data_IF_929868418512
#
_entry.id   IF_929868418512
#
_cell.length_a   1.000
_cell.length_b   1.000
_cell.length_c   1.000
_cell.angle_alpha   90.00
_cell.angle_beta   90.00
_cell.angle_gamma   90.00
#
_symmetry.space_group_name_H-M   'P 1'
#
loop_
_entity.id
_entity.type
_entity.pdbx_description
1 polymer ?
#
# COMPACT_ATOMS: atom_id res chain seq x y z
N UNK A 1 -9.81 -21.77 -0.33
CA UNK A 1 -11.59 -21.47 0.02
C UNK A 1 -11.97 -20.83 -1.18
N UNK A 2 -12.83 -20.95 -1.91
CA UNK A 2 -13.34 -20.92 -3.05
C UNK A 2 -14.32 -19.92 -2.79
N UNK A 3 -14.77 -18.54 -3.14
CA UNK A 3 -16.19 -17.60 -2.53
C UNK A 3 -16.85 -17.37 -3.89
N UNK A 4 -17.80 -18.15 -3.87
CA UNK A 4 -19.10 -17.57 -4.80
C UNK A 4 -18.85 -16.42 -5.89
N UNK A 5 -18.63 -16.43 -7.45
CA UNK A 5 -18.43 -15.08 -7.79
C UNK A 5 -19.24 -13.61 -7.26
N UNK A 6 -20.51 -13.55 -6.98
CA UNK A 6 -21.21 -12.46 -6.50
C UNK A 6 -20.69 -11.92 -5.59
N UNK A 7 -19.93 -12.59 -4.50
CA UNK A 7 -19.26 -12.54 -3.10
C UNK A 7 -18.06 -11.94 -3.85
N UNK A 8 -17.22 -12.59 -3.95
CA UNK A 8 -16.16 -12.21 -4.83
C UNK A 8 -16.37 -10.36 -5.15
N UNK A 9 -17.46 -10.31 -5.82
CA UNK A 9 -17.75 -9.02 -6.89
C UNK A 9 -17.88 -7.75 -5.80
N UNK A 10 -18.69 -8.75 -4.94
CA UNK A 10 -19.20 -7.57 -3.80
C UNK A 10 -18.31 -7.40 -3.26
N UNK A 11 -17.46 -8.01 -2.46
CA UNK A 11 -15.80 -7.14 -1.79
C UNK A 11 -15.14 -6.47 -2.88
N UNK A 12 -14.83 -7.41 -3.83
CA UNK A 12 -13.80 -6.56 -4.56
C UNK A 12 -14.76 -5.24 -4.38
N UNK A 13 -16.02 -4.78 -4.81
CA UNK A 13 -16.55 -3.22 -4.82
C UNK A 13 -16.41 -2.45 -3.68
N UNK A 14 -16.14 -3.45 -3.00
CA UNK A 14 -16.56 -2.58 -1.16
C UNK A 14 -15.25 -2.16 -0.76
N UNK A 15 -13.99 -3.12 -1.44
CA UNK A 15 -12.69 -2.41 -1.37
C UNK A 15 -12.07 -1.18 -1.89
N UNK A 16 -12.36 -1.25 -3.16
CA UNK A 16 -12.19 -0.52 -4.44
C UNK A 16 -12.92 1.52 -4.08
N UNK A 17 -14.31 0.93 -3.14
CA UNK A 17 -14.65 1.73 -3.09
C UNK A 17 -14.27 2.62 -1.52
N UNK A 18 -13.45 1.46 -0.64
CA UNK A 18 -12.83 2.22 0.52
C UNK A 18 -11.75 2.93 0.79
N UNK A 19 -10.89 2.17 -0.06
CA UNK A 19 -9.23 2.40 -0.42
C UNK A 19 -8.30 2.63 -1.22
N UNK A 20 -9.48 3.62 -1.92
CA UNK A 20 -9.01 4.43 -3.80
C UNK A 20 -8.38 3.36 -4.09
N UNK A 21 -8.18 1.89 -4.47
CA UNK A 21 -7.58 1.04 -5.04
C UNK A 21 -7.28 1.65 -6.88
N UNK A 22 -5.87 1.29 -6.39
CA UNK A 22 -5.11 1.63 -8.22
C UNK A 22 -4.27 0.57 -8.24
N UNK A 23 -4.08 -0.13 -9.56
CA UNK A 23 -3.35 -0.85 -9.66
C UNK A 23 -2.62 -0.96 -11.51
N UNK A 24 -1.55 -1.34 -11.53
CA UNK A 24 -0.35 -1.40 -12.35
C UNK A 24 -0.16 -2.99 -13.01
N UNK A 25 0.25 -3.43 -14.48
CA UNK A 25 0.68 -4.30 -14.90
C UNK A 25 1.84 -4.13 -15.53
N UNK A 26 2.62 -4.83 -15.14
CA UNK A 26 4.03 -4.34 -16.10
C UNK A 26 4.77 -5.82 -16.41
N UNK A 27 5.29 -5.99 -17.42
CA UNK A 27 5.63 -6.85 -18.21
C UNK A 27 7.51 -7.14 -17.88
N UNK A 28 8.02 -8.64 -17.34
CA UNK A 28 9.17 -9.09 -17.26
C UNK A 28 10.16 -7.95 -17.49
N UNK A 29 9.96 -7.35 -18.28
CA UNK A 29 10.80 -6.68 -19.39
C UNK A 29 11.15 -5.03 -18.39
N UNK A 30 10.35 -5.01 -17.23
CA UNK A 30 9.96 -3.56 -16.60
C UNK A 30 9.30 -2.54 -17.35
N UNK A 31 8.31 -3.13 -18.24
CA UNK A 31 7.68 -2.00 -19.21
C UNK A 31 6.33 -2.12 -18.57
N UNK A 32 5.66 -0.63 -18.57
CA UNK A 32 4.16 -0.86 -17.80
C UNK A 32 3.36 -0.67 -18.97
N UNK A 33 1.98 -1.85 -19.20
CA UNK A 33 1.22 -3.09 -19.83
C UNK A 33 0.15 -2.14 -19.89
N UNK A 34 -0.24 -2.03 -18.18
CA UNK A 34 -1.66 -1.20 -18.50
C UNK A 34 -1.73 -0.63 -16.93
N UNK A 35 -2.51 0.26 -16.73
CA UNK A 35 -2.80 1.32 -15.36
C UNK A 35 -4.31 1.60 -15.26
N UNK A 36 -4.81 1.65 -13.86
CA UNK A 36 -5.86 2.06 -13.72
C UNK A 36 -6.55 2.18 -12.43
N UNK A 37 -7.92 2.32 -12.21
CA UNK A 37 -7.95 2.90 -10.49
C UNK A 37 -7.68 4.26 -10.22
N UNK A 38 -7.05 4.20 -8.83
CA UNK A 38 -7.46 5.84 -8.45
C UNK A 38 -5.77 6.44 -8.74
N UNK A 39 -5.14 6.20 -9.68
CA UNK A 39 -3.85 6.45 -9.99
C UNK A 39 -3.31 7.79 -9.23
N UNK A 40 -4.42 8.70 -9.51
CA UNK A 40 -4.20 10.05 -8.90
C UNK A 40 -3.89 10.02 -7.35
N UNK A 41 -4.82 9.50 -6.75
CA UNK A 41 -4.56 9.59 -5.29
C UNK A 41 -3.11 9.10 -4.97
N UNK A 42 -2.37 8.66 -5.85
CA UNK A 42 -1.18 8.26 -5.46
C UNK A 42 0.21 8.94 -5.85
N UNK A 43 -0.13 9.76 -6.63
CA UNK A 43 0.82 10.59 -7.78
C UNK A 43 0.95 10.03 -9.07
N UNK A 44 0.27 9.39 -8.96
CA UNK A 44 0.33 8.34 -10.50
C UNK A 44 -0.13 8.54 -11.73
N UNK A 45 -0.78 10.32 -12.28
CA UNK A 45 -1.68 10.69 -12.81
C UNK A 45 -0.89 10.63 -14.58
N UNK A 46 0.78 10.50 -14.50
CA UNK A 46 1.20 10.86 -15.65
C UNK A 46 2.20 9.68 -16.22
N UNK A 47 1.52 8.06 -15.56
CA UNK A 47 2.43 6.70 -15.52
C UNK A 47 2.15 6.53 -17.17
N UNK A 48 3.24 6.28 -17.99
CA UNK A 48 3.13 6.32 -19.64
C UNK A 48 3.02 4.75 -19.67
N UNK A 49 1.84 4.13 -19.88
CA UNK A 49 1.70 3.12 -20.74
C UNK A 49 2.63 3.07 -22.28
N UNK A 50 3.34 1.71 -22.03
CA UNK A 50 4.44 1.14 -22.98
C UNK A 50 5.67 1.93 -22.90
N UNK A 51 5.84 2.39 -21.98
CA UNK A 51 7.55 2.86 -21.53
C UNK A 51 7.81 2.32 -20.16
N UNK A 52 9.34 2.13 -19.66
CA UNK A 52 9.86 1.57 -18.71
C UNK A 52 9.51 1.92 -17.44
N UNK A 53 8.88 1.53 -16.30
CA UNK A 53 8.72 2.25 -15.16
C UNK A 53 9.94 3.20 -14.79
N UNK A 54 9.50 4.46 -14.55
CA UNK A 54 9.83 5.60 -14.50
C UNK A 54 10.45 6.35 -12.91
N UNK A 55 10.51 7.37 -12.58
CA UNK A 55 11.37 7.71 -11.03
C UNK A 55 9.75 7.78 -10.53
N UNK A 56 8.57 7.87 -10.59
CA UNK A 56 7.49 8.13 -10.04
C UNK A 56 7.35 6.64 -9.53
N UNK A 57 7.72 5.37 -9.50
CA UNK A 57 7.62 4.24 -8.83
C UNK A 57 9.14 3.53 -8.44
N UNK A 58 10.04 4.28 -8.15
CA UNK A 58 11.55 4.04 -7.77
C UNK A 58 11.29 3.71 -6.28
N UNK A 59 9.93 3.31 -5.71
CA UNK A 59 9.86 2.28 -4.68
C UNK A 59 9.38 0.46 -4.94
N UNK A 60 9.11 0.80 -6.28
CA UNK A 60 9.74 -0.47 -6.94
C UNK A 60 10.85 -1.14 -7.44
N UNK A 61 11.70 -0.30 -7.91
CA UNK A 61 12.95 -0.45 -8.22
C UNK A 61 13.79 -1.49 -7.67
N UNK A 62 14.21 -2.60 -7.55
CA UNK A 62 14.62 -3.80 -7.00
C UNK A 62 13.94 -4.89 -7.14
N UNK A 63 12.51 -4.54 -7.07
CA UNK A 63 11.44 -5.58 -6.71
C UNK A 63 11.08 -6.61 -8.09
N UNK A 64 11.11 -5.60 -9.22
CA UNK A 64 10.57 -6.24 -10.23
C UNK A 64 11.74 -6.63 -11.13
N UNK A 65 11.89 -7.38 -11.94
CA UNK A 65 10.77 -8.75 -12.21
C UNK A 65 10.48 -9.45 -10.70
N UNK A 66 9.07 -9.87 -10.37
CA UNK A 66 9.09 -10.33 -9.58
C UNK A 66 9.78 -11.90 -9.23
N UNK A 67 10.46 -12.80 -8.58
CA UNK A 67 11.08 -13.91 -8.79
C UNK A 67 10.70 -14.89 -7.66
N UNK A 68 9.58 -15.02 -7.73
CA UNK A 68 8.95 -16.03 -6.73
C UNK A 68 7.64 -15.96 -6.52
N UNK A 69 7.10 -15.73 -5.03
CA UNK A 69 6.09 -15.11 -3.80
C UNK A 69 6.02 -14.24 -3.87
N UNK A 70 4.41 -13.60 -4.15
CA UNK A 70 4.17 -12.74 -4.14
C UNK A 70 4.20 -11.65 -2.76
N UNK A 71 4.63 -10.48 -2.99
CA UNK A 71 5.43 -9.11 -1.82
C UNK A 71 4.26 -8.51 -1.52
N UNK A 72 3.95 -8.70 -0.11
CA UNK A 72 3.07 -7.22 0.56
C UNK A 72 3.74 -6.53 1.42
N UNK A 73 3.96 -5.24 1.42
CA UNK A 73 4.62 -3.86 1.71
C UNK A 73 3.40 -3.25 2.29
N UNK A 74 3.63 -3.39 3.68
CA UNK A 74 2.12 -2.34 4.18
C UNK A 74 2.81 -0.54 4.43
N UNK A 75 1.80 0.08 4.57
CA UNK A 75 2.33 1.30 4.99
C UNK A 75 3.02 2.42 4.61
N UNK A 76 3.59 1.99 2.56
CA UNK A 76 4.68 2.36 2.03
C UNK A 76 3.98 4.13 1.57
N UNK A 77 5.17 5.25 2.10
CA UNK A 77 4.66 6.67 1.42
C UNK A 77 4.57 6.93 0.35
N UNK A 78 4.27 7.23 -0.42
CA UNK A 78 3.95 7.59 -1.77
C UNK A 78 4.31 9.18 -1.95
N UNK A 79 4.86 9.50 -2.90
CA UNK A 79 4.57 11.13 -3.06
C UNK A 79 3.88 11.67 -2.91
N UNK A 80 2.56 11.87 -3.24
CA UNK A 80 1.56 12.07 -2.97
C UNK A 80 1.23 12.45 -0.97
N UNK A 81 1.80 11.71 -0.39
CA UNK A 81 1.82 11.83 1.27
C UNK A 81 0.86 10.66 1.81
N UNK A 82 0.56 10.20 0.75
CA UNK A 82 -0.43 9.20 0.85
C UNK A 82 0.34 7.68 1.81
N UNK A 83 -0.58 6.83 2.57
CA UNK A 83 0.38 5.94 3.14
C UNK A 83 -0.61 4.45 2.10
N UNK A 84 -0.08 3.87 1.60
CA UNK A 84 -0.82 2.82 0.85
C UNK A 84 0.06 1.54 0.93
N UNK A 85 -0.81 0.56 1.32
CA UNK A 85 -0.36 -1.32 1.27
C UNK A 85 -0.28 -1.71 0.12
N UNK A 86 0.87 -2.36 -0.54
CA UNK A 86 1.24 -2.33 -1.66
C UNK A 86 1.20 -4.16 -1.95
N UNK A 87 0.45 -4.81 -2.55
CA UNK A 87 0.48 -5.97 -2.95
C UNK A 87 1.05 -6.37 -4.31
N UNK A 88 2.27 -6.76 -4.35
CA UNK A 88 2.31 -7.61 -5.78
C UNK A 88 2.42 -9.31 -5.86
N UNK A 89 2.28 -9.16 -7.29
CA UNK A 89 2.43 -10.57 -7.62
C UNK A 89 2.22 -11.17 -9.24
N UNK A 90 2.61 -12.01 -9.35
CA UNK A 90 2.84 -12.41 -10.99
C UNK A 90 1.99 -13.39 -11.43
N UNK A 91 1.82 -13.03 -12.37
CA UNK A 91 1.03 -14.48 -13.40
C UNK A 91 1.36 -14.06 -14.80
N UNK A 92 0.94 -14.96 -15.50
CA UNK A 92 1.22 -14.96 -17.18
C UNK A 92 1.44 -13.81 -18.13
N UNK A 93 0.55 -12.34 -17.47
CA UNK A 93 0.97 -11.29 -18.27
C UNK A 93 1.78 -10.80 -17.49
N UNK A 94 2.27 -11.06 -16.80
CA UNK A 94 3.35 -10.07 -15.73
C UNK A 94 3.36 -9.78 -14.58
N UNK A 95 4.01 -8.78 -13.96
CA UNK A 95 3.84 -8.46 -12.77
C UNK A 95 2.41 -7.47 -12.38
N UNK A 96 1.86 -7.51 -11.53
CA UNK A 96 0.82 -7.23 -10.49
C UNK A 96 1.61 -6.48 -9.77
N UNK A 97 0.92 -5.04 -9.32
CA UNK A 97 0.85 -4.24 -8.62
C UNK A 97 -0.40 -3.52 -8.33
N UNK A 98 -0.66 -3.79 -7.09
CA UNK A 98 -2.00 -2.98 -5.89
C UNK A 98 -1.76 -2.01 -5.36
N UNK A 99 -2.13 -1.04 -5.23
CA UNK A 99 -2.04 0.07 -4.07
C UNK A 99 -3.35 0.40 -3.58
N UNK A 100 -3.36 -0.22 -2.30
CA UNK A 100 -4.78 0.16 -1.62
C UNK A 100 -4.15 1.02 -0.49
N UNK A 101 -5.12 2.35 -0.07
CA UNK A 101 -5.06 3.38 0.63
C UNK A 101 -5.33 2.85 2.27
N UNK A 102 -4.22 3.28 3.08
CA UNK A 102 -3.76 3.00 4.19
C UNK A 102 -3.64 3.78 5.38
N UNK A 103 -4.41 5.00 5.09
CA UNK A 103 -4.09 6.30 5.58
C UNK A 103 -4.95 6.06 6.92
N UNK A 104 -6.00 5.96 7.35
CA UNK A 104 -6.64 5.65 8.00
C UNK A 104 -6.02 4.77 9.11
N UNK A 105 -5.79 3.97 8.58
CA UNK A 105 -4.65 2.61 9.29
C UNK A 105 -3.62 2.81 10.15
N UNK A 106 -3.00 3.95 9.57
CA UNK A 106 -1.39 4.58 10.10
C UNK A 106 -2.02 5.54 10.83
N UNK A 107 -3.21 6.36 10.44
CA UNK A 107 -3.84 7.17 11.53
C UNK A 107 -4.40 6.81 12.85
N UNK A 108 -5.11 5.62 12.53
CA UNK A 108 -5.40 4.93 14.15
C UNK A 108 -3.84 4.35 14.76
N UNK A 109 -3.68 3.46 14.08
CA UNK A 109 -1.96 3.43 15.04
C UNK A 109 -1.18 4.02 15.48
N UNK A 110 -1.22 5.18 14.96
CA UNK A 110 -0.46 6.78 15.40
C UNK A 110 -1.14 6.81 16.58
N UNK A 111 -2.70 7.47 16.86
CA UNK A 111 -3.02 7.65 18.00
C UNK A 111 -2.86 6.68 19.05
N UNK A 112 -3.02 5.05 18.70
CA UNK A 112 -2.52 4.60 19.83
C UNK A 112 -1.45 4.72 20.07
N UNK A 113 -0.47 4.25 19.58
CA UNK A 113 0.95 5.33 20.21
C UNK A 113 1.08 5.98 20.33
N UNK A 114 0.57 7.06 20.47
CA UNK A 114 0.82 8.41 20.87
C UNK A 114 -0.06 8.35 22.51
N UNK A 115 -1.47 7.47 22.77
CA UNK A 115 -1.73 7.56 23.76
C UNK A 115 -0.84 6.34 24.88
N UNK A 116 -0.63 5.07 24.39
CA UNK A 116 0.86 4.77 25.12
C UNK A 116 1.72 5.60 25.58
N UNK A 117 2.66 6.17 24.87
CA UNK A 117 3.52 6.38 25.25
C UNK A 117 3.51 7.70 26.15
N UNK A 118 1.88 8.60 25.95
CA UNK A 118 1.73 9.40 27.12
C UNK A 118 1.41 8.69 28.59
N UNK A 119 0.64 7.77 28.51
CA UNK A 119 0.24 7.04 29.61
C UNK A 119 2.26 6.76 30.62
N UNK A 120 3.01 5.73 29.78
CA UNK A 120 4.27 5.49 29.82
C UNK A 120 4.55 6.60 30.45
N UNK A 121 4.65 7.58 30.22
CA UNK A 121 5.38 9.06 30.71
C UNK A 121 4.84 9.26 32.00
N UNK A 122 3.27 9.56 31.76
CA UNK A 122 3.19 9.67 33.45
C UNK A 122 3.50 8.57 34.34
N UNK A 123 3.43 7.40 34.25
CA UNK A 123 3.63 6.14 34.81
C UNK A 123 5.27 6.53 35.71
N UNK A 124 6.39 6.84 34.85
CA UNK A 124 7.55 6.89 34.76
C UNK A 124 7.94 8.50 35.91
N UNK A 125 6.96 9.11 35.83
CA UNK A 125 6.90 10.51 36.52
C UNK A 125 6.16 10.34 37.99
N UNK A 126 5.23 9.71 38.08
CA UNK A 126 4.62 8.77 39.47
C UNK A 126 5.54 8.31 40.09
N UNK A 127 6.17 7.19 39.37
CA UNK A 127 7.19 6.18 39.82
C UNK A 127 8.49 6.87 40.54
N UNK A 128 8.87 7.77 39.95
CA UNK A 128 10.18 9.31 40.72
C UNK A 128 9.77 10.11 41.63
N UNK A 129 8.05 10.24 41.73
CA UNK A 129 7.60 10.84 43.07
C UNK A 129 7.49 10.10 44.10
N UNK A 130 6.82 8.85 43.79
CA UNK A 130 6.92 8.09 45.04
C UNK A 130 8.15 7.28 45.72
N UNK A 131 9.68 7.49 44.93
CA UNK A 131 10.36 7.12 45.80
C UNK A 131 11.58 8.26 46.12
N UNK A 132 10.82 9.31 46.60
CA UNK A 132 11.16 10.39 47.72
C UNK A 132 10.38 10.53 48.73
#
# INVERSE_FOLDING_TARGET
>A
MELPLPIAHYLCALIVKSRSLAYLLVSKDGVLIDAGGALSAYGLEGAPTGERLGKELFFLEGLLPLEGEPVWLSRVKTESGLSADLHIFTDEEGDWILLLDATLEEARESLQQQSANELALLRRKLAKLSDR
#
